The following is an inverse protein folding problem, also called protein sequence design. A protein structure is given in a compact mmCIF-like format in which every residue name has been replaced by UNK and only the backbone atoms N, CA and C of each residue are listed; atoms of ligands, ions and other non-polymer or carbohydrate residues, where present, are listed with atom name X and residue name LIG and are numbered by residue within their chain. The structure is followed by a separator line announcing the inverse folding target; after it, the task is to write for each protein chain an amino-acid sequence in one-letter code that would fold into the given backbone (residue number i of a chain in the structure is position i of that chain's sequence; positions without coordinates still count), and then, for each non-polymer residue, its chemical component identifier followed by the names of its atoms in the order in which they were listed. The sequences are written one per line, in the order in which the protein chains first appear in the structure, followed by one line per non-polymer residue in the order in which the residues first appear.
data_IF_532307559307
#
_entry.id   IF_532307559307
#
_cell.length_a   1.000
_cell.length_b   1.000
_cell.length_c   1.000
_cell.angle_alpha   90.00
_cell.angle_beta   90.00
_cell.angle_gamma   90.00
#
_symmetry.space_group_name_H-M   'P 1'
#
loop_
_entity.id
_entity.type
_entity.pdbx_description
1 polymer ?
#
# COMPACT_ATOMS: atom_id res chain seq x y z
N UNK A 1 -19.50 -10.95 -6.82
CA UNK A 1 -18.24 -10.75 -6.45
C UNK A 1 -18.00 -9.84 -5.66
N UNK A 2 -18.06 -9.84 -4.31
CA UNK A 2 -17.32 -8.61 -3.60
C UNK A 2 -16.17 -7.60 -4.10
N UNK A 3 -16.36 -6.61 -4.70
CA UNK A 3 -15.27 -5.43 -5.22
C UNK A 3 -14.72 -4.99 -3.64
N UNK A 4 -13.48 -5.72 -3.57
CA UNK A 4 -12.71 -5.11 -2.65
C UNK A 4 -12.18 -3.72 -3.45
N UNK A 5 -11.83 -2.85 -2.19
CA UNK A 5 -11.62 -1.47 -2.38
C UNK A 5 -10.27 -1.30 -2.50
N UNK A 6 -9.72 -0.02 -3.09
CA UNK A 6 -8.14 0.32 -2.21
C UNK A 6 -7.77 -0.16 -0.79
N UNK A 7 -8.64 -0.23 0.34
CA UNK A 7 -7.98 0.15 1.41
C UNK A 7 -8.17 -1.39 1.69
N UNK A 8 -8.76 -2.26 1.65
CA UNK A 8 -8.89 -3.51 1.52
C UNK A 8 -8.13 -4.26 1.37
N UNK A 9 -7.62 -3.71 -0.36
CA UNK A 9 -6.64 -4.78 -1.18
C UNK A 9 -5.21 -4.09 -0.38
N UNK A 10 -4.82 -3.18 0.38
CA UNK A 10 -3.38 -2.92 1.02
C UNK A 10 -3.22 -3.66 2.18
N UNK A 11 -4.52 -3.23 2.88
CA UNK A 11 -4.53 -3.66 4.45
C UNK A 11 -4.14 -4.95 4.04
N UNK A 12 -4.95 -6.30 3.37
CA UNK A 12 -4.65 -7.72 2.81
C UNK A 12 -3.35 -8.17 2.73
N UNK A 13 -3.08 -7.41 1.55
CA UNK A 13 -1.54 -7.26 1.43
C UNK A 13 -0.49 -7.35 2.35
N UNK A 14 -0.46 -6.38 3.42
CA UNK A 14 0.10 -6.06 4.09
C UNK A 14 0.05 -6.88 5.32
N UNK A 15 -1.18 -7.53 5.98
CA UNK A 15 -1.84 -8.32 6.84
C UNK A 15 -0.58 -9.60 6.10
N UNK A 16 -0.61 -10.42 4.73
CA UNK A 16 -0.03 -11.71 4.26
C UNK A 16 1.28 -10.89 4.62
N UNK A 17 1.88 -10.13 3.94
CA UNK A 17 3.18 -10.10 3.52
C UNK A 17 4.12 -10.10 5.00
N UNK A 18 3.43 -9.26 5.94
CA UNK A 18 4.06 -9.10 7.07
C UNK A 18 3.90 -10.66 8.03
N UNK A 19 2.96 -11.25 7.70
CA UNK A 19 2.62 -12.80 8.09
C UNK A 19 3.57 -13.75 7.49
N UNK A 20 4.61 -13.53 6.33
CA UNK A 20 5.31 -14.04 5.10
C UNK A 20 4.46 -15.25 4.72
N UNK A 21 3.26 -14.77 4.95
CA UNK A 21 2.29 -15.64 3.52
C UNK A 21 2.32 -14.58 2.10
N UNK A 22 3.74 -15.18 1.62
CA UNK A 22 4.04 -14.78 0.33
C UNK A 22 3.12 -14.46 -0.52
N UNK A 23 3.07 -16.25 -0.76
CA UNK A 23 1.49 -16.03 -2.31
C UNK A 23 0.37 -15.66 -1.78
N UNK A 24 0.22 -15.20 -0.57
CA UNK A 24 -1.17 -14.60 -0.65
C UNK A 24 -1.22 -12.89 -0.81
N UNK A 25 -0.04 -12.35 -0.27
CA UNK A 25 0.40 -11.01 -1.03
C UNK A 25 0.84 -10.96 -2.46
N UNK A 26 1.57 -11.99 -3.10
CA UNK A 26 1.68 -12.03 -4.28
C UNK A 26 0.70 -11.87 -4.87
N UNK A 27 -0.34 -12.49 -4.76
CA UNK A 27 -1.69 -12.50 -5.47
C UNK A 27 -2.51 -11.01 -5.47
N UNK A 28 -2.13 -10.38 -4.29
CA UNK A 28 -2.78 -9.26 -4.48
C UNK A 28 -1.74 -7.85 -5.11
N UNK A 29 -0.78 -7.82 -5.33
CA UNK A 29 0.74 -7.63 -6.47
C UNK A 29 0.38 -7.76 -7.90
N UNK A 30 0.89 -6.12 -8.52
CA UNK A 30 1.01 -6.46 -9.46
C UNK A 30 2.60 -7.05 -10.04
N UNK A 31 2.97 -8.29 -10.32
CA UNK A 31 3.73 -8.82 -10.36
C UNK A 31 4.86 -8.55 -11.31
N UNK A 32 4.73 -7.83 -11.95
CA UNK A 32 5.39 -6.68 -13.06
C UNK A 32 5.95 -5.62 -12.94
N UNK A 33 5.41 -5.22 -11.27
CA UNK A 33 6.11 -4.04 -10.88
C UNK A 33 6.50 -3.90 -9.43
N UNK A 34 5.88 -5.25 -8.82
CA UNK A 34 6.12 -5.47 -7.60
C UNK A 34 6.65 -7.02 -7.18
N UNK A 35 7.96 -7.40 -7.83
CA UNK A 35 8.41 -8.80 -7.90
C UNK A 35 8.19 -9.81 -6.48
N UNK A 36 8.05 -10.83 -6.53
CA UNK A 36 7.83 -11.31 -5.42
C UNK A 36 8.88 -11.31 -4.39
N UNK A 37 10.20 -10.98 -4.76
CA UNK A 37 11.63 -11.16 -3.58
C UNK A 37 11.61 -9.76 -3.12
N UNK A 38 10.97 -8.53 -3.30
CA UNK A 38 10.41 -7.44 -2.49
C UNK A 38 9.25 -7.48 -1.64
N UNK A 39 8.80 -8.20 -2.36
CA UNK A 39 7.39 -8.92 -0.85
C UNK A 39 8.17 -9.91 -0.01
N UNK A 40 8.84 -10.64 -0.12
CA UNK A 40 9.84 -11.00 1.08
C UNK A 40 10.70 -10.52 1.94
N UNK A 41 10.98 -9.30 1.34
CA UNK A 41 12.19 -8.87 1.57
C UNK A 41 11.58 -7.53 2.87
N UNK A 42 10.01 -6.71 2.41
CA UNK A 42 9.37 -6.54 3.43
C UNK A 42 9.14 -6.58 5.08
N UNK A 43 8.83 -8.17 5.02
CA UNK A 43 8.93 -8.90 6.18
C UNK A 43 10.39 -8.83 6.97
N UNK A 44 11.42 -8.52 6.45
CA UNK A 44 12.73 -9.10 6.61
C UNK A 44 13.18 -7.04 6.99
N UNK A 45 12.54 -6.59 6.19
CA UNK A 45 12.75 -4.76 6.93
C UNK A 45 12.20 -4.40 7.99
N UNK A 46 10.61 -4.93 8.14
CA UNK A 46 9.78 -3.98 8.98
C UNK A 46 10.00 -4.79 10.07
N UNK A 47 10.34 -3.49 11.24
CA UNK A 47 10.26 -4.23 12.95
C UNK A 47 8.81 -4.10 13.14
N UNK A 48 8.13 -4.57 12.55
CA UNK A 48 6.36 -4.96 13.13
C UNK A 48 5.77 -6.03 12.17
N UNK A 49 5.03 -6.55 13.22
CA UNK A 49 3.95 -8.04 12.84
C UNK A 49 2.13 -7.14 12.38
N UNK A 50 2.46 -6.29 12.55
CA UNK A 50 1.18 -4.94 12.11
C UNK A 50 1.32 -4.23 11.46
N UNK A 51 0.75 -3.54 10.74
CA UNK A 51 1.26 -1.88 9.95
C UNK A 51 -0.36 -1.52 9.84
N UNK A 52 -0.73 -0.29 10.20
CA UNK A 52 -2.28 0.20 9.87
C UNK A 52 -2.15 1.13 8.98
N UNK A 53 -2.79 0.94 7.68
CA UNK A 53 -2.85 2.37 7.02
C UNK A 53 -3.99 3.30 7.46
N UNK A 54 -3.67 4.60 7.73
CA UNK A 54 -3.94 5.72 8.10
C UNK A 54 -4.64 6.79 7.25
N UNK A 55 -3.96 6.21 5.59
CA UNK A 55 -5.16 7.09 4.74
C UNK A 55 -4.79 6.63 3.59
N UNK A 56 -6.01 6.62 3.00
CA UNK A 56 -5.99 5.95 1.36
C UNK A 56 -6.92 6.88 0.32
N UNK A 57 -6.13 7.35 -0.40
CA UNK A 57 -6.66 8.08 -1.65
C UNK A 57 -6.24 6.90 -2.92
N UNK A 58 -7.95 7.15 -4.01
CA UNK A 58 -7.80 6.64 -4.66
C UNK A 58 -8.50 7.72 -5.95
N UNK A 59 -8.03 7.81 -7.22
CA UNK A 59 -8.63 8.22 -8.05
C UNK A 59 -9.56 6.93 -9.13
N UNK A 60 -10.37 6.91 -9.23
CA UNK A 60 -11.22 6.04 -9.99
C UNK A 60 -11.81 6.63 -11.74
N UNK A 61 -11.73 7.65 -11.68
CA UNK A 61 -11.49 8.56 -12.94
C UNK A 61 -11.03 8.48 -13.86
N UNK A 62 -11.62 8.36 -14.92
CA UNK A 62 -10.49 8.27 -16.38
C UNK A 62 -9.94 7.22 -16.79
N UNK A 63 -8.85 6.86 -17.79
CA UNK A 63 -8.59 5.69 -18.33
C UNK A 63 -7.32 4.84 -17.28
N UNK A 64 -6.36 5.30 -16.13
CA UNK A 64 -5.93 5.14 -15.15
C UNK A 64 -6.57 5.36 -14.52
N UNK A 65 -6.68 3.89 -13.11
CA UNK A 65 -7.39 3.94 -11.72
C UNK A 65 -6.13 3.98 -10.86
N UNK A 66 -6.14 4.64 -9.87
CA UNK A 66 -4.66 5.19 -9.32
C UNK A 66 -4.75 5.14 -7.75
N UNK A 67 -4.65 4.58 -6.57
CA UNK A 67 -4.67 5.12 -5.68
C UNK A 67 -2.95 5.07 -4.92
N UNK A 68 -3.29 5.31 -3.86
CA UNK A 68 -1.78 5.90 -2.72
C UNK A 68 -2.35 5.72 -1.45
N UNK A 69 -1.63 4.55 -1.16
CA UNK A 69 -1.67 4.46 0.60
C UNK A 69 -0.62 5.20 1.35
N UNK A 70 -1.05 5.27 2.23
CA UNK A 70 0.21 5.81 3.94
C UNK A 70 -0.04 5.32 4.96
N UNK A 71 0.80 4.23 5.17
CA UNK A 71 0.47 3.81 7.15
C UNK A 71 1.18 4.79 8.06
N UNK A 72 0.87 4.14 9.11
CA UNK A 72 1.43 5.09 10.38
C UNK A 72 2.82 4.67 10.50
N UNK A 73 3.81 5.64 10.97
CA UNK A 73 5.28 5.31 11.12
C UNK A 73 5.58 3.99 12.17
N UNK A 74 6.34 3.44 10.47
CA UNK A 74 7.22 2.10 11.21
C UNK A 74 8.14 2.31 11.52
N UNK A 75 9.21 0.74 11.96
CA UNK A 75 10.65 0.92 12.08
C UNK A 75 11.22 -0.22 11.31
N UNK A 76 12.47 0.11 10.46
CA UNK A 76 12.94 -0.87 9.73
C UNK A 76 14.07 -1.56 10.70
N UNK A 77 14.29 -2.88 10.18
CA UNK A 77 15.60 -4.13 11.19
C UNK A 77 17.03 -3.28 10.69
N UNK A 78 16.82 -2.39 9.65
CA UNK A 78 18.81 -1.77 9.18
C UNK A 78 18.00 -0.53 8.73
N UNK A 79 18.90 0.72 9.44
CA UNK A 79 19.14 2.06 8.75
C UNK A 79 18.83 2.23 7.25
N UNK A 80 19.00 2.94 6.80
CA UNK A 80 18.38 3.00 5.60
C UNK A 80 19.87 4.03 5.27
N UNK A 81 20.29 4.33 3.77
CA UNK A 81 21.28 4.81 3.55
C UNK A 81 21.60 6.35 4.55
N UNK A 82 20.65 7.06 4.89
CA UNK A 82 20.35 8.46 5.35
C UNK A 82 20.62 8.26 6.81
N UNK A 83 20.76 6.95 7.47
CA UNK A 83 20.93 6.72 8.75
C UNK A 83 19.32 6.86 9.37
N UNK A 84 18.14 6.95 9.00
CA UNK A 84 17.29 6.87 9.31
C UNK A 84 16.45 5.83 9.57
N UNK A 85 15.96 4.89 10.55
CA UNK A 85 15.21 3.77 10.67
C UNK A 85 13.89 3.87 10.93
N UNK A 86 13.16 5.13 11.22
CA UNK A 86 11.78 5.08 11.36
C UNK A 86 11.03 5.96 10.18
N UNK A 87 9.59 6.04 9.51
CA UNK A 87 9.60 6.19 8.52
C UNK A 87 7.98 5.55 8.38
N UNK A 88 7.26 6.21 6.92
CA UNK A 88 5.99 5.72 7.10
C UNK A 88 6.43 4.48 5.70
N UNK A 89 5.52 3.57 5.09
CA UNK A 89 5.09 3.05 3.97
C UNK A 89 4.33 3.88 3.02
N UNK A 90 4.29 4.51 2.47
CA UNK A 90 3.99 5.01 1.06
C UNK A 90 3.99 3.77 -0.17
N UNK A 91 2.63 3.34 -0.50
CA UNK A 91 2.38 2.06 -1.44
C UNK A 91 1.33 2.58 -2.29
N UNK A 92 1.74 2.12 -3.34
CA UNK A 92 1.14 2.53 -4.70
C UNK A 92 0.49 1.64 -5.37
N UNK A 93 -0.85 1.99 -5.65
CA UNK A 93 -2.15 1.00 -6.31
C UNK A 93 -2.96 1.43 -7.38
N UNK A 94 -2.64 0.29 -8.75
CA UNK A 94 -3.90 0.67 -9.84
C UNK A 94 -4.77 -0.70 -9.75
N UNK A 95 -5.83 -0.02 -9.99
CA UNK A 95 -7.51 -1.15 -10.59
C UNK A 95 -6.61 -1.93 -11.84
N UNK A 96 -6.80 -3.05 -12.56
CA UNK A 96 -7.12 -3.73 -13.03
C UNK A 96 -8.41 -4.16 -13.54
N UNK A 97 -8.90 -4.06 -14.78
CA UNK A 97 -10.27 -4.34 -14.76
C UNK A 97 -10.78 -5.76 -14.14
N UNK A 98 -9.99 -6.91 -14.43
CA UNK A 98 -10.53 -8.33 -14.74
C UNK A 98 -10.18 -8.45 -13.00
N UNK A 99 -9.36 -7.61 -12.57
CA UNK A 99 -8.80 -8.44 -11.20
C UNK A 99 -8.79 -7.73 -9.99
N UNK A 100 -8.83 -6.35 -10.27
CA UNK A 100 -9.72 -5.12 -9.15
C UNK A 100 -8.41 -4.23 -8.84
N UNK A 101 -7.93 -3.71 -7.12
CA UNK A 101 -7.17 -3.40 -7.04
C UNK A 101 -5.74 -4.51 -6.98
N UNK A 102 -4.95 -3.68 -6.93
CA UNK A 102 -3.28 -4.62 -6.85
C UNK A 102 -2.22 -3.35 -6.56
N UNK A 103 -1.62 -3.69 -5.54
CA UNK A 103 -0.33 -3.49 -5.12
C UNK A 103 0.99 -3.01 -6.04
N UNK A 104 1.14 -1.91 -6.51
CA UNK A 104 2.22 -2.12 -7.66
C UNK A 104 3.96 -1.45 -7.33
N UNK A 105 3.79 -0.82 -5.78
CA UNK A 105 4.88 -0.21 -5.14
C UNK A 105 5.31 -0.15 -4.11
N UNK A 106 5.77 -0.14 -3.26
CA UNK A 106 6.22 0.12 -1.57
C UNK A 106 7.24 0.90 -1.27
N UNK A 107 7.27 2.21 -1.25
CA UNK A 107 8.11 3.03 -0.49
C UNK A 107 8.36 3.47 0.90
N UNK A 108 9.72 3.33 1.65
CA UNK A 108 9.83 3.70 2.68
C UNK A 108 10.37 5.21 3.05
N UNK A 109 9.59 5.86 3.49
CA UNK A 109 9.82 7.31 3.56
C UNK A 109 9.77 7.88 4.63
N UNK A 110 10.36 9.67 5.12
CA UNK A 110 10.27 10.27 5.73
C UNK A 110 8.91 11.13 5.52
N UNK A 111 8.38 12.08 6.92
CA UNK A 111 7.12 12.63 6.75
C UNK A 111 7.40 13.55 5.70
N UNK A 112 8.60 14.30 5.34
CA UNK A 112 8.67 15.02 4.09
C UNK A 112 8.46 14.57 2.64
N UNK A 113 9.03 13.41 2.78
CA UNK A 113 9.26 12.42 1.24
C UNK A 113 7.73 12.51 0.98
N UNK A 114 6.81 11.71 2.00
CA UNK A 114 5.46 11.39 2.31
C UNK A 114 4.47 12.13 1.82
N UNK A 115 4.78 13.89 2.42
CA UNK A 115 4.22 15.09 1.55
C UNK A 115 4.71 15.41 0.32
N UNK A 116 5.81 15.17 -0.27
CA UNK A 116 6.03 15.22 -1.71
C UNK A 116 5.29 14.77 -2.68
N UNK A 117 5.39 13.30 -2.36
CA UNK A 117 4.70 12.10 -2.91
C UNK A 117 3.22 12.02 -3.08
N UNK A 118 2.55 12.46 -1.84
CA UNK A 118 0.62 12.71 -1.57
C UNK A 118 1.02 14.34 -2.71
N UNK A 119 1.07 15.31 -2.40
CA UNK A 119 1.90 16.27 -3.43
C UNK A 119 1.13 16.11 -4.39
N UNK A 120 2.48 14.85 -5.06
CA UNK A 120 3.04 14.74 -6.59
C UNK A 120 1.06 14.26 -7.01
N UNK A 121 0.88 12.88 -5.77
CA UNK A 121 -0.19 11.91 -7.05
C UNK A 121 -1.61 13.10 -6.84
N UNK A 122 -1.52 13.61 -6.01
CA UNK A 122 -2.64 14.83 -6.15
C UNK A 122 -2.48 15.62 -7.50
N UNK A 123 -1.44 16.05 -7.78
CA UNK A 123 -1.21 17.14 -9.21
C UNK A 123 -1.64 16.01 -10.09
N UNK A 124 -1.31 14.68 -10.06
CA UNK A 124 -1.82 13.77 -11.18
C UNK A 124 -2.83 13.30 -11.51
N UNK A 125 -4.03 12.66 -10.07
CA UNK A 125 -4.56 12.74 -9.68
C UNK A 125 -5.63 13.48 -8.87
N UNK A 126 -6.17 14.60 -9.48
CA UNK A 126 -6.86 16.14 -8.68
C UNK A 126 -8.43 15.39 -8.45
N UNK A 127 -8.95 14.21 -8.97
CA UNK A 127 -10.40 13.55 -8.80
C UNK A 127 -10.15 12.89 -7.63
N UNK A 128 -8.86 12.40 -6.88
CA UNK A 128 -8.30 11.42 -5.93
C UNK A 128 -9.38 11.54 -4.67
N UNK A 129 -10.01 10.75 -4.12
CA UNK A 129 -11.19 10.82 -3.10
C UNK A 129 -10.48 10.05 -2.13
N UNK A 130 -10.12 10.45 -0.85
CA UNK A 130 -10.55 9.38 0.52
C UNK A 130 -11.62 8.13 0.09
N UNK A 131 -11.11 6.63 0.20
CA UNK A 131 -11.55 5.96 0.44
C UNK A 131 -11.54 4.74 1.75
N UNK A 132 -12.67 4.76 2.30
CA UNK A 132 -13.02 4.47 3.81
C UNK A 132 -12.79 3.22 4.28
N UNK A 133 -12.21 2.30 4.79
CA UNK A 133 -12.21 1.24 5.32
C UNK A 133 -13.50 0.42 4.54
N UNK A 134 -13.59 -0.53 4.13
CA UNK A 134 -14.68 -1.03 4.03
C UNK A 134 -15.34 -1.24 5.47
N UNK A 135 -16.89 -0.77 5.55
CA UNK A 135 -17.03 -1.05 6.84
C UNK A 135 -17.56 -2.40 6.91
N UNK A 136 -16.42 -3.30 8.61
CA UNK A 136 -16.22 -4.42 8.78
C UNK A 136 -17.59 -4.99 8.64
N UNK A 137 -18.69 -5.54 8.09
CA UNK A 137 -19.55 -6.32 7.80
C UNK A 137 -19.93 -7.65 9.28
N UNK A 138 -19.82 -6.63 10.58
CA UNK A 138 -19.91 -7.43 11.76
C UNK A 138 -21.17 -8.85 10.58
N UNK A 139 -20.72 -10.06 11.26
CA UNK A 139 -21.45 -11.39 11.34
C UNK A 139 -22.44 -10.94 11.85
N UNK A 140 -23.88 -10.99 11.65
CA UNK A 140 -24.96 -11.20 12.73
C UNK A 140 -25.11 -12.30 12.46
#
# INVERSE_FOLDING_TARGET
MRQHNATTCVQAFLAAALAGKVDEAAALADGDQLPVEQIRELRDQIKAKKVTVVSVLASETGPRKQALAITESVQVAKPNPDGRNTGKLVIALAKQDDRGWLVQDIDFESEDAVKGELDRFLRDFPDAQPVPEAAAIQPN
#
